data_IF_493121194163
#
_entry.id   IF_493121194163
#
_cell.length_a   1.000
_cell.length_b   1.000
_cell.length_c   1.000
_cell.angle_alpha   90.00
_cell.angle_beta   90.00
_cell.angle_gamma   90.00
#
_symmetry.space_group_name_H-M   'P 1'
#
loop_
_entity.id
_entity.type
_entity.pdbx_description
1 polymer ?
#
# COMPACT_ATOMS: atom_id res chain seq x y z
N UNK A 1 67.85 -6.31 7.28
CA UNK A 1 66.85 -6.09 6.18
C UNK A 1 65.79 -6.25 6.75
N UNK A 2 64.84 -4.91 6.56
CA UNK A 2 64.00 -4.54 6.36
C UNK A 2 62.43 -5.44 6.41
N UNK A 3 62.01 -5.38 7.89
CA UNK A 3 61.07 -5.28 8.38
C UNK A 3 59.40 -4.63 7.84
N UNK A 4 58.24 -5.59 7.63
CA UNK A 4 57.28 -5.37 7.16
C UNK A 4 56.23 -5.52 8.66
N UNK A 5 56.00 -4.17 9.63
CA UNK A 5 55.06 -4.24 10.33
C UNK A 5 53.56 -4.45 9.21
N UNK A 6 53.15 -5.74 9.86
CA UNK A 6 51.76 -5.78 9.21
C UNK A 6 50.56 -5.01 10.40
N UNK A 7 50.21 -4.07 10.32
CA UNK A 7 48.57 -3.43 10.94
C UNK A 7 47.59 -4.51 11.12
N UNK A 8 47.48 -5.13 11.83
CA UNK A 8 46.28 -5.89 11.99
C UNK A 8 44.65 -4.75 12.68
N UNK A 9 44.32 -3.94 11.78
CA UNK A 9 42.80 -3.39 11.73
C UNK A 9 41.48 -4.07 12.30
N UNK A 10 41.44 -4.29 13.61
CA UNK A 10 40.85 -4.28 14.41
C UNK A 10 39.06 -3.86 14.31
N UNK A 11 38.53 -4.27 12.95
CA UNK A 11 36.97 -3.98 12.71
C UNK A 11 35.79 -4.51 13.92
N UNK A 12 35.44 -3.95 15.16
CA UNK A 12 35.01 -4.15 16.04
C UNK A 12 33.54 -3.86 15.20
N UNK A 13 32.80 -4.52 14.97
CA UNK A 13 31.09 -4.47 14.74
C UNK A 13 30.33 -4.68 15.72
N UNK A 14 30.47 -3.04 16.05
CA UNK A 14 28.91 -2.92 16.99
C UNK A 14 27.55 -3.27 16.62
N UNK A 15 27.32 -4.31 16.87
CA UNK A 15 26.11 -4.82 16.07
C UNK A 15 25.41 -4.30 17.92
N UNK A 16 24.94 -3.11 17.46
CA UNK A 16 23.49 -2.74 18.60
C UNK A 16 21.96 -3.22 18.80
N UNK A 17 21.51 -3.59 19.51
CA UNK A 17 20.69 -4.63 19.83
C UNK A 17 19.11 -4.39 19.06
N UNK A 18 18.91 -5.29 18.15
CA UNK A 18 18.37 -5.52 17.16
C UNK A 18 16.61 -4.91 17.89
N UNK A 19 16.02 -4.06 17.50
CA UNK A 19 14.91 -3.63 18.09
C UNK A 19 13.74 -4.68 17.75
N UNK A 20 13.64 -5.80 18.82
CA UNK A 20 12.41 -6.60 18.74
C UNK A 20 11.02 -5.74 18.37
N UNK A 21 10.65 -5.63 17.52
CA UNK A 21 9.24 -5.79 17.11
C UNK A 21 8.47 -5.72 18.31
N UNK A 22 7.56 -4.95 19.04
CA UNK A 22 6.79 -5.05 19.75
C UNK A 22 5.95 -6.03 19.76
N UNK A 23 5.50 -7.23 20.54
CA UNK A 23 4.75 -8.12 20.73
C UNK A 23 3.20 -7.31 20.44
N UNK A 24 2.70 -7.29 19.82
CA UNK A 24 1.64 -6.94 19.46
C UNK A 24 0.11 -7.97 19.99
N UNK A 25 0.05 -7.67 21.00
CA UNK A 25 -1.21 -8.70 21.67
C UNK A 25 -2.47 -8.64 20.72
N UNK A 26 -3.16 -9.71 19.92
CA UNK A 26 -4.22 -9.71 19.53
C UNK A 26 -5.10 -8.93 20.24
N UNK A 27 -5.35 -7.52 20.12
CA UNK A 27 -6.61 -6.86 21.28
C UNK A 27 -7.88 -7.63 19.97
N UNK A 28 -8.49 -8.18 20.84
CA UNK A 28 -10.18 -8.83 19.85
C UNK A 28 -10.31 -7.72 19.19
N UNK A 29 -10.73 -8.07 18.06
CA UNK A 29 -11.43 -6.68 17.52
C UNK A 29 -12.73 -6.38 17.54
N UNK A 30 -13.24 -5.28 17.80
CA UNK A 30 -14.40 -4.57 18.34
C UNK A 30 -15.39 -5.20 17.06
N UNK A 31 -16.45 -6.12 17.88
CA UNK A 31 -17.92 -6.26 16.73
C UNK A 31 -18.29 -5.66 15.93
N UNK A 32 -17.90 -5.56 14.77
CA UNK A 32 -18.57 -4.52 14.30
C UNK A 32 -19.94 -4.99 13.63
N UNK A 33 -21.19 -4.06 13.12
CA UNK A 33 -22.59 -4.22 12.63
C UNK A 33 -22.55 -5.27 11.72
N UNK A 34 -23.68 -6.04 11.52
CA UNK A 34 -23.13 -7.15 10.04
C UNK A 34 -23.24 -6.09 8.63
N UNK A 35 -23.90 -4.67 9.29
CA UNK A 35 -23.94 -4.22 8.16
C UNK A 35 -22.61 -3.16 7.83
N UNK A 36 -21.37 -3.08 8.41
CA UNK A 36 -20.92 -2.31 8.21
C UNK A 36 -19.62 -2.30 7.04
N UNK A 37 -19.46 -3.27 6.25
CA UNK A 37 -19.19 -3.37 4.93
C UNK A 37 -20.58 -2.84 3.88
N UNK A 38 -21.50 -2.81 4.44
CA UNK A 38 -22.20 -2.30 3.25
C UNK A 38 -22.26 -0.85 2.50
N UNK A 39 -22.94 -0.70 1.38
CA UNK A 39 -22.81 0.91 0.73
C UNK A 39 -23.83 1.21 0.65
N UNK A 40 -24.12 2.69 0.03
CA UNK A 40 -25.35 3.09 -0.50
C UNK A 40 -25.33 2.84 -1.61
N UNK A 41 -24.62 2.71 -2.46
CA UNK A 41 -24.32 2.08 -4.50
C UNK A 41 -23.68 0.90 -4.30
N UNK A 42 -24.22 -0.13 -4.01
CA UNK A 42 -24.17 -1.49 -4.36
C UNK A 42 -23.86 -2.01 -5.92
N UNK A 43 -24.13 -1.14 -7.10
CA UNK A 43 -23.90 -1.05 -8.23
C UNK A 43 -22.14 -1.37 -8.67
N UNK A 44 -22.36 -2.06 -9.75
CA UNK A 44 -20.89 -2.34 -10.38
C UNK A 44 -20.13 -1.08 -10.20
N UNK A 45 -18.94 -1.47 -9.82
CA UNK A 45 -17.37 -0.28 -9.38
C UNK A 45 -17.17 -0.96 -11.00
N UNK A 46 -17.36 -0.95 -12.04
CA UNK A 46 -16.57 -0.85 -12.99
C UNK A 46 -17.31 0.24 -13.86
N UNK A 47 -18.59 0.33 -13.79
CA UNK A 47 -19.45 1.48 -14.22
C UNK A 47 -19.00 2.86 -13.58
N UNK A 48 -19.06 2.95 -11.96
CA UNK A 48 -18.92 4.15 -11.19
C UNK A 48 -17.60 4.42 -11.82
N UNK A 49 -16.46 3.85 -11.35
CA UNK A 49 -14.87 3.95 -12.34
C UNK A 49 -14.45 4.22 -13.65
N UNK A 50 -15.27 3.95 -14.49
CA UNK A 50 -15.43 3.99 -16.07
C UNK A 50 -14.57 5.33 -16.30
N UNK A 51 -15.13 6.48 -15.67
CA UNK A 51 -14.61 8.18 -16.04
C UNK A 51 -13.22 8.08 -15.37
N UNK A 52 -11.88 8.24 -16.03
CA UNK A 52 -11.12 8.82 -15.61
C UNK A 52 -10.64 9.66 -14.62
N UNK A 53 -10.30 9.63 -13.71
CA UNK A 53 -10.26 10.75 -12.71
C UNK A 53 -9.18 11.60 -12.57
N UNK A 54 -8.50 12.64 -13.55
CA UNK A 54 -6.75 12.82 -12.88
C UNK A 54 -6.69 13.54 -12.15
N UNK A 55 -7.01 13.49 -10.90
CA UNK A 55 -7.39 14.52 -9.97
C UNK A 55 -6.37 13.76 -8.83
N UNK A 56 -6.06 14.78 -7.73
CA UNK A 56 -5.27 14.33 -6.61
C UNK A 56 -6.53 14.30 -5.53
N UNK A 57 -6.18 13.60 -4.53
CA UNK A 57 -7.66 13.32 -3.39
C UNK A 57 -7.24 13.82 -2.45
N UNK A 58 -5.72 14.36 -2.39
CA UNK A 58 -5.12 14.65 -1.01
C UNK A 58 -4.73 15.90 -1.60
N UNK A 59 -4.00 16.72 -0.98
CA UNK A 59 -3.85 18.07 -0.82
C UNK A 59 -2.19 17.74 -1.04
N UNK A 60 -1.36 19.22 -1.37
CA UNK A 60 -0.29 18.65 -1.39
C UNK A 60 1.02 18.37 -0.46
N UNK A 61 0.61 19.29 0.74
CA UNK A 61 1.00 18.89 1.95
C UNK A 61 1.49 17.48 2.40
N UNK A 62 0.00 16.53 2.23
CA UNK A 62 -0.24 15.48 2.38
C UNK A 62 0.55 14.48 1.83
N UNK A 63 0.90 15.02 0.31
CA UNK A 63 1.23 14.50 -0.84
C UNK A 63 2.72 14.04 -0.20
N UNK A 64 3.57 15.41 0.44
CA UNK A 64 4.92 15.69 0.48
C UNK A 64 5.09 14.96 2.01
N UNK A 65 4.58 14.44 2.75
CA UNK A 65 4.65 14.19 3.86
C UNK A 65 4.54 12.26 3.71
N UNK A 66 3.79 11.98 2.66
CA UNK A 66 3.40 10.46 2.56
C UNK A 66 4.88 10.26 1.59
N UNK A 67 5.01 10.73 0.98
CA UNK A 67 6.15 10.74 -0.13
C UNK A 67 7.30 10.45 0.76
N UNK A 68 7.60 11.79 1.64
CA UNK A 68 8.53 11.41 2.82
C UNK A 68 8.49 9.87 3.75
N UNK A 69 7.31 9.78 4.45
CA UNK A 69 7.19 8.24 4.62
C UNK A 69 7.14 7.44 3.74
N UNK A 70 7.29 7.21 2.50
CA UNK A 70 7.06 5.88 1.59
C UNK A 70 8.86 5.81 1.57
N UNK A 71 9.61 6.90 1.82
CA UNK A 71 10.95 7.22 1.16
C UNK A 71 12.25 6.32 2.67
N UNK A 72 11.30 6.52 3.76
CA UNK A 72 11.32 6.09 4.58
C UNK A 72 11.36 4.20 4.64
N UNK A 73 10.62 3.92 4.19
CA UNK A 73 10.02 2.51 5.06
C UNK A 73 10.02 1.73 4.14
N UNK A 74 10.02 2.14 2.40
CA UNK A 74 10.10 1.48 1.02
C UNK A 74 11.66 0.78 0.37
N UNK A 75 11.86 -0.51 0.72
CA UNK A 75 13.45 -0.64 0.19
C UNK A 75 13.35 -0.27 -1.07
N UNK A 76 14.62 0.34 -1.08
CA UNK A 76 15.82 0.48 -2.73
C UNK A 76 15.96 -0.54 -3.16
N UNK A 77 15.45 -0.88 -4.36
CA UNK A 77 15.64 -1.98 -5.68
C UNK A 77 14.38 -2.88 -5.13
N UNK A 78 13.59 -2.46 -4.08
CA UNK A 78 12.42 -3.39 -4.04
C UNK A 78 11.04 -3.50 -5.11
N UNK A 79 10.14 -4.73 -5.05
CA UNK A 79 9.40 -4.56 -5.95
C UNK A 79 7.93 -4.38 -4.95
N UNK A 80 7.10 -3.49 -5.47
CA UNK A 80 6.21 -2.15 -4.80
C UNK A 80 4.56 -2.70 -5.46
N UNK A 81 4.16 -3.08 -4.57
CA UNK A 81 2.44 -3.29 -4.75
C UNK A 81 1.84 -1.98 -5.10
N UNK A 82 1.54 -1.15 -5.30
CA UNK A 82 0.08 0.13 -5.56
C UNK A 82 -1.09 -0.51 -5.48
N UNK A 83 -1.86 -0.85 -4.44
CA UNK A 83 -3.47 -1.45 -4.21
C UNK A 83 -4.28 -0.68 -4.24
N UNK A 84 -5.27 -0.36 -5.51
CA UNK A 84 -6.35 0.50 -5.26
C UNK A 84 -5.56 1.58 -5.90
N UNK A 85 -4.88 1.44 -6.71
CA UNK A 85 -4.10 2.66 -7.62
C UNK A 85 -4.60 3.87 -8.50
N UNK A 86 -4.13 4.76 -9.04
CA UNK A 86 -4.82 5.47 -9.83
C UNK A 86 -3.79 5.78 -11.17
N UNK A 87 -3.47 7.65 -11.28
CA UNK A 87 -2.55 8.19 -12.12
C UNK A 87 -1.30 8.54 -11.46
N UNK A 88 -1.56 8.32 -10.10
CA UNK A 88 -0.41 8.33 -9.39
C UNK A 88 0.01 7.75 -8.04
N UNK A 89 0.73 7.16 -7.79
CA UNK A 89 0.93 6.76 -6.83
C UNK A 89 1.44 7.26 -5.06
N UNK A 90 2.12 8.60 -5.68
CA UNK A 90 2.68 9.69 -4.50
C UNK A 90 4.19 8.83 -3.83
N UNK A 91 4.53 7.69 -5.19
CA UNK A 91 6.10 7.44 -4.75
C UNK A 91 6.84 8.35 -4.96
N UNK A 92 7.90 8.76 -4.32
CA UNK A 92 9.54 9.54 -4.71
C UNK A 92 9.47 9.20 -5.89
N UNK A 93 9.81 10.30 -6.68
CA UNK A 93 10.40 9.83 -8.18
C UNK A 93 11.41 9.17 -8.40
N UNK A 94 13.06 10.13 -7.17
CA UNK A 94 14.12 9.52 -7.15
C UNK A 94 14.57 8.35 -6.31
N UNK A 95 13.25 7.47 -5.88
CA UNK A 95 13.25 6.37 -5.13
C UNK A 95 13.74 5.40 -6.33
N UNK A 96 14.81 4.77 -6.24
CA UNK A 96 15.52 3.27 -7.25
C UNK A 96 14.05 2.29 -7.15
N UNK A 97 13.63 1.63 -7.70
CA UNK A 97 12.40 0.48 -7.48
C UNK A 97 12.75 -0.33 -8.68
N UNK A 98 12.83 -1.60 -8.28
CA UNK A 98 13.21 -2.76 -9.43
C UNK A 98 11.91 -3.42 -10.30
N UNK A 99 10.62 -2.85 -9.75
CA UNK A 99 9.29 -2.97 -10.31
C UNK A 99 8.09 -2.25 -9.31
N UNK A 100 7.38 -1.39 -10.06
CA UNK A 100 6.21 -1.00 -8.83
C UNK A 100 4.90 -1.61 -9.69
N UNK A 101 4.02 -2.49 -9.41
CA UNK A 101 2.99 -3.22 -9.61
C UNK A 101 1.65 -2.53 -9.13
N UNK A 102 1.10 -1.73 -10.40
CA UNK A 102 -0.49 -1.10 -10.07
C UNK A 102 -1.43 -2.18 -9.91
N UNK A 103 -2.23 -1.64 -9.01
CA UNK A 103 -3.95 -2.57 -9.42
C UNK A 103 -4.53 -1.51 -9.42
N UNK A 104 -5.78 -1.38 -9.98
CA UNK A 104 -6.35 -0.47 -9.61
C UNK A 104 -8.35 -0.90 -10.77
N UNK A 105 -8.90 0.00 -10.62
CA UNK A 105 -10.51 -0.14 -11.50
C UNK A 105 -10.31 0.78 -12.77
N UNK A 106 -9.34 1.42 -13.71
CA UNK A 106 -9.42 2.09 -14.47
C UNK A 106 -7.93 2.25 -15.69
N UNK A 107 -8.06 1.56 -16.17
CA UNK A 107 -7.14 1.04 -17.00
C UNK A 107 -6.27 3.09 -17.62
N UNK A 108 -7.53 3.66 -17.74
CA UNK A 108 -6.63 4.93 -18.09
C UNK A 108 -5.21 5.48 -17.60
N UNK A 109 -6.24 5.27 -16.40
CA UNK A 109 -5.80 6.30 -14.85
C UNK A 109 -4.24 5.19 -14.49
N UNK A 110 -4.48 4.24 -14.58
CA UNK A 110 -3.26 2.87 -14.32
C UNK A 110 -2.21 3.70 -15.42
N UNK A 111 -2.47 3.56 -16.96
CA UNK A 111 -1.83 4.04 -18.17
C UNK A 111 -1.06 5.31 -17.86
N UNK A 112 -1.57 6.50 -16.84
CA UNK A 112 -1.41 7.48 -17.22
C UNK A 112 0.09 7.43 -15.56
N UNK A 113 0.16 6.53 -15.31
CA UNK A 113 0.85 6.50 -13.43
C UNK A 113 2.44 6.58 -14.31
N UNK A 114 3.46 7.40 -13.97
CA UNK A 114 4.81 7.33 -14.58
C UNK A 114 5.52 6.60 -14.20
N UNK A 115 5.30 6.07 -12.56
CA UNK A 115 5.74 5.16 -11.46
C UNK A 115 5.42 3.87 -11.84
N UNK A 116 4.37 3.86 -12.34
CA UNK A 116 4.60 1.90 -12.71
C UNK A 116 4.79 1.27 -13.88
N UNK A 117 5.50 -0.02 -13.39
CA UNK A 117 6.24 -0.58 -14.42
C UNK A 117 5.38 -1.78 -14.99
N UNK A 118 4.19 -2.27 -14.51
CA UNK A 118 2.91 -3.06 -14.79
C UNK A 118 1.86 -2.65 -14.47
N UNK A 119 0.93 -3.10 -14.33
CA UNK A 119 -0.64 -3.00 -13.85
C UNK A 119 -1.64 -3.82 -14.51
N UNK A 120 -2.75 -4.15 -13.28
CA UNK A 120 -4.00 -5.07 -14.31
C UNK A 120 -4.86 -4.14 -13.66
N UNK A 121 -6.22 -4.60 -13.96
CA UNK A 121 -7.99 -3.78 -13.87
C UNK A 121 -8.05 -5.10 -12.77
N UNK A 122 -8.84 -4.87 -11.63
CA UNK A 122 -9.46 -5.90 -11.30
C UNK A 122 -10.52 -5.16 -10.41
N UNK A 123 -11.75 -6.07 -9.79
CA UNK A 123 -12.81 -5.89 -8.57
C UNK A 123 -12.14 -6.46 -7.58
N UNK A 124 -11.61 -6.03 -6.49
CA UNK A 124 -11.24 -6.52 -5.23
C UNK A 124 -13.12 -6.72 -4.56
N UNK A 125 -13.99 -5.97 -4.74
CA UNK A 125 -15.21 -6.76 -4.20
C UNK A 125 -15.53 -7.61 -4.40
N UNK A 126 -15.51 -7.98 -5.81
CA UNK A 126 -15.81 -9.22 -6.55
C UNK A 126 -14.71 -10.37 -6.49
N UNK A 127 -13.76 -10.36 -6.88
CA UNK A 127 -12.99 -11.37 -6.42
C UNK A 127 -11.33 -10.59 -5.99
N UNK A 128 -11.19 -10.57 -4.78
CA UNK A 128 -10.34 -10.36 -3.52
C UNK A 128 -9.06 -10.71 -3.79
N UNK A 129 -8.79 -11.94 -4.63
CA UNK A 129 -7.54 -12.21 -5.01
C UNK A 129 -7.03 -12.05 -5.70
N UNK A 130 -5.46 -11.37 -5.69
CA UNK A 130 -4.76 -11.05 -6.76
C UNK A 130 -3.77 -12.47 -7.00
N UNK A 131 -3.80 -11.31 -8.75
CA UNK A 131 -2.95 -12.43 -9.91
C UNK A 131 -1.53 -12.27 -9.69
N UNK A 132 -1.12 -12.79 -8.22
CA UNK A 132 0.48 -12.32 -8.31
C UNK A 132 0.48 -13.39 -7.35
N UNK A 133 2.36 -13.90 -7.55
CA UNK A 133 2.88 -15.02 -7.07
C UNK A 133 3.25 -14.46 -5.35
N UNK A 134 2.97 -15.43 -4.49
CA UNK A 134 3.30 -15.44 -3.02
C UNK A 134 4.64 -14.77 -2.91
N UNK A 135 4.77 -13.95 -1.74
CA UNK A 135 6.45 -13.74 -0.94
C UNK A 135 6.89 -12.47 -2.38
N UNK A 136 6.60 -12.05 -3.45
CA UNK A 136 6.95 -11.40 -4.47
C UNK A 136 6.96 -9.88 -4.02
N UNK A 137 6.32 -9.27 -3.29
CA UNK A 137 6.51 -7.87 -2.91
C UNK A 137 7.03 -7.33 -1.51
N UNK A 138 8.21 -6.22 -1.78
CA UNK A 138 8.87 -5.88 -0.73
C UNK A 138 8.18 -4.83 0.43
N UNK A 139 7.32 -4.28 -0.53
CA UNK A 139 5.98 -3.22 -0.21
C UNK A 139 4.97 -3.64 -0.43
N UNK A 140 3.52 -3.31 0.20
CA UNK A 140 2.71 -2.97 -0.63
C UNK A 140 1.97 -1.68 0.27
N UNK A 141 1.13 -0.53 -0.75
CA UNK A 141 0.58 0.88 -0.51
C UNK A 141 -0.94 0.65 -0.98
N UNK A 142 -1.86 0.95 0.17
CA UNK A 142 -3.23 1.74 -0.09
C UNK A 142 -3.21 3.38 0.12
N UNK A 143 -2.96 4.07 -0.86
CA UNK A 143 -3.57 5.43 -0.56
C UNK A 143 -5.00 5.52 -0.81
N UNK A 144 -5.52 6.32 0.14
CA UNK A 144 -6.57 6.82 0.05
C UNK A 144 -8.12 6.00 -1.05
N UNK A 145 -8.21 4.94 -0.24
CA UNK A 145 -8.95 3.76 -0.82
C UNK A 145 -9.56 2.83 -0.35
N UNK A 146 -8.98 2.18 0.59
CA UNK A 146 -9.04 1.44 1.86
C UNK A 146 -11.22 1.22 2.02
N UNK A 147 -11.33 2.85 2.42
CA UNK A 147 -12.54 2.77 2.58
C UNK A 147 -13.84 2.23 1.57
N UNK A 148 -13.60 1.78 0.29
CA UNK A 148 -14.19 1.21 -1.00
C UNK A 148 -14.46 -0.05 -0.71
N UNK A 149 -13.00 -0.90 0.21
CA UNK A 149 -13.39 -2.35 0.38
C UNK A 149 -14.62 -3.06 1.09
N UNK A 150 -15.07 -3.58 0.45
CA UNK A 150 -16.31 -4.62 1.33
C UNK A 150 -15.95 -5.93 1.77
N UNK A 151 -14.60 -6.30 1.53
CA UNK A 151 -13.90 -7.63 1.88
C UNK A 151 -12.50 -7.40 2.28
N UNK A 152 -12.44 -6.44 3.14
CA UNK A 152 -11.40 -6.19 3.76
C UNK A 152 -10.16 -6.78 4.66
N UNK A 153 -11.02 -7.91 4.94
CA UNK A 153 -10.31 -8.90 5.79
C UNK A 153 -9.81 -10.08 4.42
N UNK A 154 -10.68 -10.31 3.48
CA UNK A 154 -9.82 -11.24 2.27
C UNK A 154 -8.68 -10.31 1.28
N UNK A 155 -8.78 -9.35 1.49
CA UNK A 155 -8.16 -8.19 0.64
C UNK A 155 -6.22 -8.60 1.39
N UNK A 156 -6.74 -7.93 3.06
CA UNK A 156 -5.56 -8.24 3.31
C UNK A 156 -4.72 -9.12 3.99
N UNK A 157 -5.66 -10.58 3.63
CA UNK A 157 -5.11 -11.58 4.18
C UNK A 157 -4.64 -12.05 2.47
N UNK A 158 -4.71 -11.84 1.40
CA UNK A 158 -3.94 -11.68 0.10
C UNK A 158 -2.90 -10.51 -0.27
N UNK A 159 -2.93 -9.37 0.62
CA UNK A 159 -1.83 -8.59 0.58
C UNK A 159 -0.81 -9.06 1.29
N UNK A 160 -1.27 -10.02 2.73
CA UNK A 160 0.01 -10.84 3.24
C UNK A 160 0.28 -11.63 2.79
N UNK A 161 -0.23 -12.42 1.94
CA UNK A 161 0.56 -13.52 0.87
C UNK A 161 1.36 -13.39 -0.23
N UNK A 162 1.30 -11.69 -0.83
CA UNK A 162 1.82 -11.62 -1.73
C UNK A 162 3.26 -10.59 -0.98
N UNK A 163 3.41 -10.34 0.12
CA UNK A 163 4.35 -9.57 0.85
C UNK A 163 5.63 -10.74 1.40
N UNK A 164 6.78 -9.79 1.39
CA UNK A 164 8.18 -10.77 1.69
C UNK A 164 8.07 -10.28 3.25
N UNK A 165 8.25 -11.58 3.92
CA UNK A 165 8.15 -12.13 5.66
C UNK A 165 8.74 -10.52 6.17
N UNK A 166 8.13 -9.77 7.19
CA UNK A 166 8.96 -8.49 7.45
C UNK A 166 8.30 -7.04 6.47
N UNK A 167 7.86 -7.58 5.28
CA UNK A 167 7.59 -6.17 4.51
C UNK A 167 6.52 -5.67 4.96
N UNK A 168 6.31 -3.94 4.82
CA UNK A 168 5.52 -3.12 5.21
C UNK A 168 4.22 -3.51 3.93
N UNK A 169 2.75 -3.00 4.92
CA UNK A 169 1.80 -2.97 4.26
C UNK A 169 1.14 -1.37 4.69
N UNK A 170 1.06 -0.47 4.15
CA UNK A 170 1.07 0.92 4.56
C UNK A 170 -0.75 0.99 3.83
N UNK A 171 -0.74 1.59 4.89
CA UNK A 171 -2.70 1.90 4.22
C UNK A 171 -2.68 3.35 4.78
N UNK A 172 -2.84 4.25 3.88
CA UNK A 172 -3.04 6.00 4.34
C UNK A 172 -4.79 6.02 3.96
N UNK A 173 -5.26 7.72 4.11
CA UNK A 173 -6.70 7.54 4.41
C UNK A 173 -7.06 9.24 4.82
N UNK A 174 -8.12 9.50 4.48
CA UNK A 174 -8.63 11.02 4.44
C UNK A 174 -9.71 10.89 4.51
N UNK A 175 -10.06 12.07 5.07
CA UNK A 175 -12.15 12.27 5.09
C UNK A 175 -12.60 12.44 3.80
N UNK A 176 -12.00 12.66 2.66
CA UNK A 176 -12.75 12.80 1.19
C UNK A 176 -12.32 11.58 1.12
N UNK A 177 -13.99 11.48 0.82
CA UNK A 177 -14.76 10.19 0.52
C UNK A 177 -15.28 9.83 -0.88
N UNK A 178 -15.75 8.93 -1.78
CA UNK A 178 -17.35 9.17 -2.40
C UNK A 178 -17.88 8.97 -1.48
N UNK A 179 -18.96 9.39 -0.78
CA UNK A 179 -20.30 8.93 -0.11
C UNK A 179 -20.82 7.75 -0.33
N UNK A 180 -21.37 7.63 -1.46
CA UNK A 180 -22.30 6.31 -1.95
C UNK A 180 -21.26 4.40 -1.76
N UNK A 181 -20.32 5.11 -2.22
CA UNK A 181 -19.48 3.55 -2.46
C UNK A 181 -18.57 3.92 -0.79
N UNK A 182 -18.37 4.49 -0.23
CA UNK A 182 -17.95 4.11 1.06
C UNK A 182 -18.73 3.21 2.16
N UNK A 183 -17.66 2.18 2.70
CA UNK A 183 -18.68 1.55 3.41
C UNK A 183 -18.95 1.70 4.81
N UNK A 184 -20.13 0.97 5.17
CA UNK A 184 -20.69 1.82 6.02
C UNK A 184 -19.84 2.41 7.59
N UNK A 185 -19.17 1.74 8.44
CA UNK A 185 -18.48 1.95 9.08
C UNK A 185 -17.42 2.75 8.79
N UNK A 186 -17.00 3.07 7.51
CA UNK A 186 -15.95 4.34 7.97
C UNK A 186 -16.94 6.17 7.88
N UNK A 187 -18.45 5.80 7.16
CA UNK A 187 -19.44 6.72 7.03
C UNK A 187 -19.77 7.04 8.20
N UNK A 188 -19.71 5.83 9.47
CA UNK A 188 -19.73 6.58 10.67
C UNK A 188 -18.78 6.87 11.69
N UNK A 189 -17.48 6.90 11.40
CA UNK A 189 -16.34 7.83 11.82
C UNK A 189 -16.71 8.85 11.79
N UNK A 190 -16.47 9.81 13.06
CA UNK A 190 -15.70 11.07 13.05
C UNK A 190 -14.67 11.07 12.88
N UNK A 191 -14.40 11.34 11.19
CA UNK A 191 -12.92 12.00 10.71
C UNK A 191 -12.70 13.31 10.47
#
# INVERSE_FOLDING_TARGET
DHGRAGLLGLFGGNSGPAHAAPKVTPTALPELPANAFSRIDDGDDSLFFAPPRLVTHIDAGAIAALSDFYRSIVRKGGAVLDLMSSWVSHLPEDLPLAEVIGHGMNAQELAANPRLTRWFVQDLNRDPRLPLPDGGCDAALCCVSVQYLQKPVEVFGDVRRLLCPGAPFVVSFSNRTFPTKSVAVWRSLDL
#
